data_IF_085564965942
#
_entry.id   IF_085564965942
#
_cell.length_a   1.000
_cell.length_b   1.000
_cell.length_c   1.000
_cell.angle_alpha   90.00
_cell.angle_beta   90.00
_cell.angle_gamma   90.00
#
_symmetry.space_group_name_H-M   'P 1'
#
loop_
_entity.id
_entity.type
_entity.pdbx_description
1 polymer ?
#
# COMPACT_ATOMS: atom_id res chain seq x y z
N UNK A 1 -1.25 20.54 16.34
CA UNK A 1 0.17 19.78 15.88
C UNK A 1 -0.33 19.02 14.30
N UNK A 2 0.31 19.48 13.54
CA UNK A 2 -0.16 18.88 12.05
C UNK A 2 0.71 17.07 12.45
N UNK A 3 -0.46 16.47 11.51
CA UNK A 3 -0.66 15.02 11.78
C UNK A 3 -0.37 14.66 10.54
N UNK A 4 1.25 13.87 9.76
CA UNK A 4 1.49 13.75 8.80
C UNK A 4 0.84 12.08 8.08
N UNK A 5 -0.11 11.75 7.38
CA UNK A 5 -0.58 10.56 6.97
C UNK A 5 0.14 10.53 5.63
N UNK A 6 0.71 8.95 5.27
CA UNK A 6 1.56 8.91 4.05
C UNK A 6 0.78 7.40 3.04
N UNK A 7 1.16 7.64 2.03
CA UNK A 7 1.22 6.22 1.26
C UNK A 7 2.13 5.39 0.45
N UNK A 8 2.12 4.44 0.75
CA UNK A 8 3.26 3.58 -0.05
C UNK A 8 3.45 4.59 -1.59
N UNK A 9 4.92 4.44 -1.77
CA UNK A 9 5.31 4.21 -3.37
C UNK A 9 6.53 3.96 -3.54
N UNK A 10 7.30 3.97 -5.00
CA UNK A 10 8.68 3.93 -5.38
C UNK A 10 9.22 4.81 -4.22
N UNK A 11 10.54 4.50 -4.36
CA UNK A 11 11.65 5.48 -3.62
C UNK A 11 12.17 6.17 -4.63
N UNK A 12 12.53 7.36 -4.23
CA UNK A 12 12.98 8.57 -5.32
C UNK A 12 14.24 8.18 -5.56
N UNK A 13 15.00 6.98 -5.62
CA UNK A 13 15.91 6.47 -5.96
C UNK A 13 15.52 5.17 -7.01
N UNK A 14 14.35 5.03 -7.21
CA UNK A 14 13.37 3.28 -7.49
C UNK A 14 14.28 3.08 -9.04
N UNK A 15 14.23 3.75 -9.90
CA UNK A 15 15.12 3.83 -11.27
C UNK A 15 15.84 4.04 -11.44
N UNK A 16 16.68 5.01 -10.00
CA UNK A 16 17.94 4.65 -10.22
C UNK A 16 19.49 3.30 -9.77
N UNK A 17 18.34 3.12 -9.14
CA UNK A 17 18.63 1.68 -8.11
C UNK A 17 18.15 0.26 -9.13
N UNK A 18 17.78 0.76 -9.97
CA UNK A 18 16.87 -0.43 -10.68
C UNK A 18 16.32 -1.19 -10.71
N UNK A 19 15.57 -1.12 -9.11
CA UNK A 19 14.61 -1.92 -8.87
C UNK A 19 13.50 -2.09 -10.00
N UNK A 20 13.45 -3.87 -10.41
CA UNK A 20 12.33 -4.53 -11.24
C UNK A 20 10.85 -4.06 -10.81
N UNK A 21 9.96 -3.95 -12.30
CA UNK A 21 8.49 -4.57 -12.14
C UNK A 21 7.77 -5.53 -12.37
N UNK A 22 7.14 -5.83 -11.43
CA UNK A 22 6.27 -7.17 -11.38
C UNK A 22 5.11 -6.93 -12.29
N UNK A 23 5.01 -7.65 -13.64
CA UNK A 23 4.31 -7.70 -14.70
C UNK A 23 2.89 -9.46 -14.19
N UNK A 24 1.77 -8.78 -14.14
CA UNK A 24 0.80 -10.08 -13.73
C UNK A 24 0.49 -10.62 -14.77
N UNK A 25 -0.07 -12.19 -14.63
CA UNK A 25 -0.35 -12.87 -15.61
C UNK A 25 -1.93 -12.17 -16.35
N UNK A 26 -2.39 -12.54 -17.52
CA UNK A 26 -3.22 -12.19 -18.11
C UNK A 26 -4.66 -12.44 -17.37
N UNK A 27 -4.46 -13.84 -16.51
CA UNK A 27 -5.68 -13.90 -15.35
C UNK A 27 -6.17 -13.50 -14.17
N UNK A 28 -5.33 -12.16 -13.75
CA UNK A 28 -5.27 -11.57 -13.01
C UNK A 28 -5.95 -10.27 -13.39
N UNK A 29 -6.64 -9.75 -12.26
CA UNK A 29 -7.37 -8.80 -12.62
C UNK A 29 -7.30 -7.97 -11.87
N UNK A 30 -6.83 -6.47 -11.57
CA UNK A 30 -5.90 -5.18 -10.60
C UNK A 30 -6.87 -5.34 -9.25
N UNK A 31 -8.71 -5.56 -9.48
CA UNK A 31 -9.61 -5.33 -8.56
C UNK A 31 -9.71 -6.34 -8.04
N UNK A 32 -9.01 -7.78 -8.38
CA UNK A 32 -9.01 -9.05 -7.18
C UNK A 32 -8.09 -8.58 -5.69
N UNK A 33 -7.65 -7.36 -5.48
CA UNK A 33 -7.02 -6.68 -4.18
C UNK A 33 -7.68 -4.94 -4.34
N UNK A 34 -8.70 -5.22 -3.97
CA UNK A 34 -9.38 -3.95 -3.68
C UNK A 34 -9.44 -3.25 -2.13
N UNK A 35 -8.71 -2.36 -2.25
CA UNK A 35 -9.03 -1.89 -0.47
C UNK A 35 -10.43 -1.29 -0.47
N UNK A 36 -10.72 -1.44 0.94
CA UNK A 36 -12.25 -1.71 1.67
C UNK A 36 -13.27 -2.78 1.16
N UNK A 37 -12.66 -3.35 0.21
CA UNK A 37 -13.60 -4.80 0.11
C UNK A 37 -12.47 -5.96 0.88
N UNK A 38 -13.73 -6.78 1.27
CA UNK A 38 -12.97 -8.36 1.53
C UNK A 38 -13.03 -9.05 0.00
N UNK A 39 -11.71 -10.13 -0.22
CA UNK A 39 -11.76 -11.24 -0.94
C UNK A 39 -12.78 -11.33 -1.27
N UNK A 40 -13.54 -11.74 -2.74
CA UNK A 40 -14.68 -11.91 -3.48
C UNK A 40 -14.51 -13.54 -3.44
N UNK A 41 -12.88 -13.82 -3.59
CA UNK A 41 -12.97 -15.51 -4.02
C UNK A 41 -12.13 -15.71 -3.00
N UNK A 42 -11.73 -17.16 -2.52
CA UNK A 42 -10.01 -17.32 -1.96
C UNK A 42 -9.11 -17.61 -2.81
N UNK A 43 -8.39 -16.70 -1.68
CA UNK A 43 -6.60 -16.44 -2.94
C UNK A 43 -6.23 -17.55 -3.34
N UNK A 44 -5.54 -17.61 -4.61
CA UNK A 44 -5.09 -17.99 -5.40
C UNK A 44 -3.77 -17.06 -5.69
N UNK A 45 -2.52 -17.86 -4.84
CA UNK A 45 -1.30 -17.04 -5.48
C UNK A 45 -1.35 -17.15 -7.04
N UNK A 46 -1.09 -16.16 -7.44
CA UNK A 46 -1.07 -15.87 -8.55
C UNK A 46 0.84 -15.89 -8.87
N UNK A 47 1.74 -15.73 -9.74
CA UNK A 47 2.76 -15.99 -10.49
C UNK A 47 3.02 -14.66 -11.55
N UNK A 48 3.12 -14.38 -11.04
CA UNK A 48 3.85 -12.43 -11.79
C UNK A 48 5.60 -12.94 -12.31
N UNK A 49 5.84 -11.61 -13.11
CA UNK A 49 7.11 -11.46 -14.01
C UNK A 49 7.57 -10.66 -13.45
N UNK A 50 8.81 -10.62 -13.22
CA UNK A 50 9.94 -9.75 -12.88
C UNK A 50 10.57 -9.00 -13.95
N UNK A 51 9.80 -7.69 -14.56
CA UNK A 51 10.29 -7.44 -15.64
C UNK A 51 11.26 -6.46 -15.51
N UNK A 52 12.30 -5.83 -16.15
CA UNK A 52 13.45 -5.33 -15.65
C UNK A 52 14.21 -5.21 -14.67
N UNK A 53 15.48 -4.42 -13.98
CA UNK A 53 16.14 -4.84 -12.41
C UNK A 53 16.31 -5.61 -12.15
N UNK A 54 15.69 -5.20 -10.60
CA UNK A 54 16.43 -6.71 -9.64
C UNK A 54 15.18 -6.44 -8.71
N UNK A 55 15.06 -7.37 -7.60
CA UNK A 55 14.04 -7.36 -6.37
C UNK A 55 14.45 -6.64 -5.32
N UNK A 56 13.32 -5.46 -4.86
CA UNK A 56 12.91 -5.11 -4.03
C UNK A 56 12.67 -5.34 -2.70
N UNK A 57 12.37 -4.47 -1.55
CA UNK A 57 11.32 -4.48 -0.60
C UNK A 57 9.98 -4.21 -0.75
N UNK A 58 9.93 -3.13 -1.60
CA UNK A 58 8.85 -2.52 -2.09
C UNK A 58 8.83 -3.01 -3.33
N UNK A 59 7.99 -3.34 -4.24
CA UNK A 59 7.73 -3.92 -5.84
C UNK A 59 6.85 -3.30 -6.80
N UNK A 60 6.77 -2.33 -7.48
CA UNK A 60 6.32 -1.80 -8.22
C UNK A 60 5.63 -2.72 -9.24
N UNK A 61 4.12 -2.87 -9.66
CA UNK A 61 4.07 -3.66 -10.58
C UNK A 61 2.39 -2.76 -11.16
N UNK A 62 1.80 -3.69 -12.08
CA UNK A 62 0.89 -3.62 -13.16
C UNK A 62 -0.64 -3.51 -12.68
N UNK A 63 -1.37 -4.22 -11.09
CA UNK A 63 -1.95 -3.83 -10.31
C UNK A 63 -2.18 -2.86 -9.50
N UNK A 64 -0.91 -1.76 -9.65
CA UNK A 64 -1.22 -1.07 -8.72
C UNK A 64 -0.96 -1.52 -6.94
N UNK A 65 -0.75 -2.69 -7.02
CA UNK A 65 -0.73 -3.06 -5.64
C UNK A 65 0.44 -3.00 -4.81
N UNK A 66 0.08 -2.98 -3.22
CA UNK A 66 1.08 -2.63 -2.47
C UNK A 66 2.21 -4.16 -2.04
N UNK A 67 3.12 -4.50 -3.10
CA UNK A 67 3.59 -5.73 -3.02
C UNK A 67 4.84 -5.38 -1.75
N UNK A 68 5.10 -6.33 -0.91
CA UNK A 68 5.42 -6.36 0.61
C UNK A 68 6.70 -7.70 -0.26
N UNK A 69 7.84 -7.27 -0.04
CA UNK A 69 8.52 -8.65 0.60
C UNK A 69 8.54 -9.11 1.93
N UNK A 70 8.63 -10.28 2.31
CA UNK A 70 8.48 -10.14 3.33
C UNK A 70 9.17 -9.47 4.36
N UNK A 71 10.26 -9.13 4.39
CA UNK A 71 11.06 -8.31 5.25
C UNK A 71 10.09 -7.10 5.50
N UNK A 72 9.63 -6.52 4.39
CA UNK A 72 8.72 -5.22 4.39
C UNK A 72 7.50 -5.60 5.31
N UNK A 73 6.77 -6.77 4.85
CA UNK A 73 5.61 -7.61 5.77
C UNK A 73 6.11 -7.43 7.07
N UNK A 74 7.23 -8.21 7.29
CA UNK A 74 7.63 -8.43 8.54
C UNK A 74 7.63 -7.35 9.70
N UNK A 75 8.83 -5.74 9.31
CA UNK A 75 8.44 -4.61 9.77
C UNK A 75 7.16 -4.23 10.17
N UNK A 76 6.07 -4.05 9.14
CA UNK A 76 4.80 -3.76 9.31
C UNK A 76 4.10 -4.51 9.81
N UNK A 77 4.27 -5.71 10.35
CA UNK A 77 3.32 -7.29 11.09
C UNK A 77 3.61 -6.66 12.70
N UNK A 78 5.15 -6.37 12.84
CA UNK A 78 5.63 -5.82 14.09
C UNK A 78 5.22 -4.88 14.47
N UNK A 79 5.43 -3.94 13.67
CA UNK A 79 5.55 -2.24 14.37
C UNK A 79 3.91 -1.62 14.29
N UNK A 80 3.24 -1.91 13.37
CA UNK A 80 1.48 -1.40 13.43
C UNK A 80 0.87 -1.80 14.20
N UNK A 81 -0.16 -0.51 14.88
CA UNK A 81 -0.83 -0.69 16.47
C UNK A 81 -2.16 -2.28 15.53
N UNK A 82 -2.37 -2.10 14.68
CA UNK A 82 -3.53 -2.61 14.13
C UNK A 82 -2.67 -3.84 12.80
N UNK A 83 -1.67 -4.42 12.66
CA UNK A 83 -1.28 -5.11 12.39
C UNK A 83 -2.24 -6.42 11.93
N UNK A 84 -2.91 -6.85 13.11
CA UNK A 84 -3.59 -7.90 12.84
C UNK A 84 -5.25 -7.44 11.57
N UNK A 85 -4.92 -6.62 11.59
CA UNK A 85 -6.43 -5.85 9.96
C UNK A 85 -5.94 -6.12 8.74
N UNK A 86 -4.80 -6.61 8.57
CA UNK A 86 -4.38 -6.52 7.64
C UNK A 86 -4.35 -8.13 6.80
N UNK A 87 -5.01 -8.23 5.82
CA UNK A 87 -5.19 -9.26 4.66
C UNK A 87 -3.61 -9.69 3.48
N UNK A 88 -2.84 -10.83 4.22
CA UNK A 88 -1.83 -10.59 3.46
C UNK A 88 -2.03 -11.59 2.49
N UNK A 89 -1.99 -11.35 1.30
CA UNK A 89 -2.18 -12.11 -0.16
C UNK A 89 -0.54 -12.67 -0.70
N UNK A 90 -0.14 -13.75 -0.92
CA UNK A 90 0.88 -14.36 -1.45
C UNK A 90 1.05 -14.01 -2.93
N UNK A 91 1.72 -13.39 -3.44
CA UNK A 91 2.41 -13.36 -4.73
C UNK A 91 3.66 -13.69 -5.08
N UNK A 92 3.43 -14.81 -5.95
CA UNK A 92 4.76 -15.61 -6.65
C UNK A 92 5.37 -14.52 -7.80
N UNK A 93 7.05 -14.10 -7.37
CA UNK A 93 7.41 -13.08 -8.53
C UNK A 93 8.37 -13.86 -9.16
N UNK A 94 8.85 -13.96 -10.53
CA UNK A 94 9.42 -15.42 -11.28
C UNK A 94 10.36 -13.95 -11.92
N UNK A 95 12.15 -14.07 -11.59
CA UNK A 95 13.02 -13.06 -12.85
C UNK A 95 13.73 -13.92 -14.12
N UNK A 96 13.04 -15.81 -14.04
CA UNK A 96 13.58 -16.24 -14.84
C UNK A 96 14.29 -17.56 -14.34
N UNK A 97 15.08 -17.07 -13.15
CA UNK A 97 16.32 -17.56 -12.84
C UNK A 97 15.62 -18.36 -11.06
N UNK A 98 15.17 -17.27 -10.40
CA UNK A 98 14.70 -17.00 -9.22
C UNK A 98 12.90 -16.71 -8.81
N UNK A 99 12.54 -17.62 -8.20
CA UNK A 99 11.23 -17.15 -7.23
C UNK A 99 11.10 -16.65 -6.32
N UNK A 100 10.75 -15.43 -5.95
CA UNK A 100 10.14 -15.14 -4.84
C UNK A 100 8.54 -14.75 -4.39
N UNK A 101 8.67 -14.77 -3.39
CA UNK A 101 7.09 -14.81 -2.63
C UNK A 101 7.19 -13.18 -1.76
N UNK A 102 6.15 -12.68 -2.38
CA UNK A 102 5.38 -10.76 -2.15
C UNK A 102 4.24 -11.48 -1.09
N UNK A 103 3.98 -10.07 -0.77
CA UNK A 103 2.68 -10.15 0.05
C UNK A 103 1.91 -8.93 -0.48
N UNK A 104 0.90 -9.17 -1.10
CA UNK A 104 0.16 -7.62 -1.74
C UNK A 104 -0.69 -7.95 -0.36
N UNK A 105 -0.58 -6.31 0.36
CA UNK A 105 -1.34 -5.91 1.03
C UNK A 105 -2.91 -5.27 1.02
N UNK A 106 -3.63 -6.03 1.67
CA UNK A 106 -5.20 -5.79 1.83
C UNK A 106 -5.62 -5.16 3.40
N UNK A 107 -6.03 -4.40 3.24
CA UNK A 107 -7.20 -3.97 4.00
C UNK A 107 -8.76 -3.83 3.82
N UNK A 108 -8.84 -4.66 3.84
CA UNK A 108 -10.63 -5.27 3.38
C UNK A 108 -11.59 -4.62 3.93
N UNK A 109 -11.48 -4.32 5.88
CA UNK A 109 -12.44 -2.82 6.03
C UNK A 109 -11.90 -1.93 6.03
N UNK A 110 -12.56 -0.50 5.53
CA UNK A 110 -12.43 0.71 5.40
C UNK A 110 -12.68 1.44 6.40
N UNK A 111 -12.44 2.50 6.74
CA UNK A 111 -11.94 3.56 7.52
C UNK A 111 -13.39 4.71 7.48
N UNK A 112 -14.49 4.51 8.24
CA UNK A 112 -15.52 5.43 7.99
C UNK A 112 -15.49 6.86 8.73
N UNK A 113 -15.75 8.11 7.86
CA UNK A 113 -16.28 8.77 8.63
C UNK A 113 -14.77 9.90 8.83
N UNK A 114 -13.80 9.50 8.65
CA UNK A 114 -12.41 10.41 9.00
C UNK A 114 -12.11 11.26 8.19
N UNK A 115 -12.85 10.91 7.30
CA UNK A 115 -12.93 12.45 6.17
C UNK A 115 -13.17 13.62 6.38
N UNK A 116 -12.30 15.24 6.39
CA UNK A 116 -13.38 16.39 6.65
C UNK A 116 -13.40 16.49 5.41
N UNK A 117 -14.53 16.39 4.81
CA UNK A 117 -15.04 16.52 3.05
C UNK A 117 -15.08 18.39 3.18
N UNK A 118 -14.56 19.31 4.20
CA UNK A 118 -14.84 20.52 3.46
C UNK A 118 -13.10 20.85 3.56
N UNK A 119 -12.53 20.54 4.23
CA UNK A 119 -11.04 20.95 4.41
C UNK A 119 -10.30 20.00 3.34
N UNK A 120 -10.80 19.10 2.32
CA UNK A 120 -10.68 18.13 1.30
C UNK A 120 -10.82 18.88 0.45
N UNK A 121 -9.67 18.20 -0.71
CA UNK A 121 -9.60 18.97 -2.17
C UNK A 121 -10.95 18.20 -3.10
N UNK A 122 -11.17 18.83 -3.56
CA UNK A 122 -12.05 18.09 -4.74
C UNK A 122 -12.45 18.55 -6.35
N UNK A 123 -12.11 17.44 -7.19
CA UNK A 123 -12.28 17.72 -8.50
C UNK A 123 -14.02 18.46 -8.75
N UNK A 124 -14.22 19.11 -10.20
CA UNK A 124 -15.62 20.05 -10.11
C UNK A 124 -16.81 19.17 -10.28
N UNK A 125 -16.82 17.98 -10.12
CA UNK A 125 -17.79 17.03 -9.91
C UNK A 125 -18.19 16.62 -8.21
N UNK A 126 -17.25 16.84 -7.90
CA UNK A 126 -17.13 17.17 -5.69
C UNK A 126 -16.34 15.84 -5.58
N UNK A 127 -15.98 15.11 -6.44
CA UNK A 127 -14.88 13.85 -6.16
C UNK A 127 -13.62 14.32 -5.15
N UNK A 128 -13.54 13.71 -4.04
CA UNK A 128 -11.94 14.25 -3.43
C UNK A 128 -10.82 13.17 -4.20
N UNK A 129 -10.34 14.33 -4.31
CA UNK A 129 -9.11 13.30 -4.97
C UNK A 129 -8.12 13.70 -4.15
N UNK A 130 -7.99 14.44 -3.20
CA UNK A 130 -6.70 14.25 -1.56
C UNK A 130 -7.75 14.68 -0.41
N UNK A 131 -8.10 13.61 -0.19
CA UNK A 131 -8.39 13.70 1.57
C UNK A 131 -7.89 14.35 2.50
N UNK A 132 -8.14 14.99 3.59
CA UNK A 132 -8.11 15.61 4.27
C UNK A 132 -8.97 14.64 5.60
N UNK A 133 -7.90 14.18 6.59
CA UNK A 133 -8.07 13.27 7.63
C UNK A 133 -8.35 13.98 9.02
N UNK A 134 -9.49 13.43 9.43
CA UNK A 134 -10.09 14.57 10.75
C UNK A 134 -9.14 13.18 12.02
N UNK A 135 -8.15 14.00 12.71
CA UNK A 135 -7.01 13.31 13.33
C UNK A 135 -7.42 12.81 14.53
N UNK A 136 -8.53 13.05 15.39
CA UNK A 136 -8.94 12.29 16.60
C UNK A 136 -9.60 10.91 16.11
N UNK A 137 -10.27 10.61 14.71
CA UNK A 137 -10.74 9.27 14.30
C UNK A 137 -9.52 8.59 14.01
N UNK A 138 -8.08 9.14 13.71
CA UNK A 138 -7.06 8.13 12.93
C UNK A 138 -5.52 7.99 14.12
N UNK A 139 -6.00 9.13 14.57
CA UNK A 139 -4.61 9.14 16.03
C UNK A 139 -4.10 7.67 16.38
N UNK A 140 -4.99 6.77 16.79
CA UNK A 140 -4.78 5.30 17.48
C UNK A 140 -4.88 3.83 16.46
N UNK A 141 -4.71 4.55 15.07
CA UNK A 141 -4.54 3.53 13.91
C UNK A 141 -3.07 3.65 13.30
N UNK A 142 -2.29 2.98 12.92
CA UNK A 142 -1.44 2.87 11.61
C UNK A 142 -1.25 2.42 10.17
N UNK A 143 -2.30 2.24 9.44
CA UNK A 143 -2.43 1.79 8.92
C UNK A 143 -3.75 1.50 8.57
N UNK A 144 -4.65 1.92 7.24
CA UNK A 144 -5.87 2.08 7.12
C UNK A 144 -6.03 2.44 5.49
N UNK A 145 -7.58 2.24 5.00
CA UNK A 145 -8.04 2.61 3.87
C UNK A 145 -9.26 3.39 3.87
N UNK A 146 -9.64 3.91 2.58
CA UNK A 146 -10.72 4.41 2.32
C UNK A 146 -11.93 4.31 2.17
N UNK A 147 -13.29 3.81 2.19
CA UNK A 147 -14.02 3.45 1.41
C UNK A 147 -14.29 3.60 -0.36
N UNK A 148 -14.31 2.82 -1.47
CA UNK A 148 -13.89 2.82 -3.11
C UNK A 148 -14.32 4.02 -3.47
N UNK A 149 -15.51 5.00 -2.96
CA UNK A 149 -15.92 6.53 -3.79
C UNK A 149 -14.48 7.07 -3.26
N UNK A 150 -13.55 6.99 -2.85
CA UNK A 150 -12.27 7.66 -2.62
C UNK A 150 -11.26 7.11 -3.08
N UNK A 151 -9.83 7.91 -3.16
CA UNK A 151 -8.47 7.05 -3.62
C UNK A 151 -8.38 6.09 -3.12
N UNK A 152 -8.02 5.17 -3.29
CA UNK A 152 -7.88 3.50 -3.09
C UNK A 152 -6.41 3.50 -2.67
N UNK A 153 -5.96 4.28 -1.39
CA UNK A 153 -4.90 4.21 -1.43
C UNK A 153 -4.85 3.41 0.10
N UNK A 154 -3.48 2.39 0.66
CA UNK A 154 -2.91 1.88 1.97
C UNK A 154 -2.43 3.48 2.63
N UNK A 155 -3.46 4.07 3.71
CA UNK A 155 -2.70 4.85 4.03
C UNK A 155 -1.93 4.66 5.64
N UNK A 156 -0.74 5.30 5.64
CA UNK A 156 -0.08 5.00 6.94
C UNK A 156 0.48 6.37 8.17
N UNK A 157 0.32 6.14 9.02
CA UNK A 157 1.05 7.05 10.08
C UNK A 157 2.62 7.54 9.91
N UNK A 158 2.52 8.84 10.52
CA UNK A 158 4.36 9.04 10.30
C UNK A 158 4.97 7.84 11.36
N UNK A 159 4.09 7.16 12.17
CA UNK A 159 4.99 6.69 13.49
C UNK A 159 5.20 5.43 12.63
N UNK A 160 4.35 4.68 12.05
CA UNK A 160 4.68 3.54 10.69
C UNK A 160 5.54 3.97 10.14
N UNK A 161 5.97 5.03 9.69
CA UNK A 161 6.40 5.26 8.45
C UNK A 161 7.94 5.43 9.26
N UNK A 162 8.64 6.33 10.27
CA UNK A 162 9.57 6.79 10.63
C UNK A 162 10.15 4.49 10.96
N UNK A 163 9.57 4.22 11.39
CA UNK A 163 9.52 2.49 11.19
C UNK A 163 9.95 1.61 10.63
N UNK A 164 9.55 1.93 9.22
CA UNK A 164 10.17 1.51 7.91
C UNK A 164 11.12 2.02 7.34
N UNK A 165 11.41 3.39 7.52
CA UNK A 165 12.48 4.32 7.01
C UNK A 165 13.71 3.83 8.19
N UNK A 166 13.71 3.10 9.27
CA UNK A 166 14.51 2.94 10.22
C UNK A 166 15.30 1.61 9.57
N UNK A 167 14.23 0.62 9.12
CA UNK A 167 15.03 -0.37 8.80
C UNK A 167 15.99 -0.86 6.98
N UNK A 168 15.75 0.88 6.56
CA UNK A 168 16.46 0.49 5.33
C UNK A 168 15.93 -0.22 4.14
N UNK A 169 14.72 -0.70 4.06
CA UNK A 169 14.51 -1.30 3.31
C UNK A 169 14.39 -1.33 1.81
N UNK A 170 14.51 -1.48 0.65
CA UNK A 170 14.70 -1.13 -0.48
C UNK A 170 13.77 -0.94 -1.46
N UNK A 171 13.57 0.06 -2.25
CA UNK A 171 12.80 0.85 -3.28
C UNK A 171 11.29 0.69 -2.48
N UNK A 172 11.42 1.29 -0.75
CA UNK A 172 9.81 2.03 -0.52
C UNK A 172 10.16 3.44 -0.32
N UNK A 173 9.51 3.78 -0.74
CA UNK A 173 8.62 5.26 -0.78
C UNK A 173 7.83 5.83 -0.24
N UNK A 174 7.57 6.97 0.05
CA UNK A 174 6.02 7.59 0.38
C UNK A 174 5.39 8.87 -0.04
N UNK A 175 4.06 9.14 -0.32
CA UNK A 175 3.47 10.50 -0.42
C UNK A 175 3.05 10.70 0.68
N UNK A 176 2.86 11.97 0.62
CA UNK A 176 2.53 12.96 1.99
C UNK A 176 0.70 12.86 1.82
N UNK A 177 0.09 12.98 2.69
CA UNK A 177 -1.43 13.69 2.83
C UNK A 177 -1.71 14.38 4.30
N UNK A 178 -3.12 15.08 4.34
CA UNK A 178 -2.76 15.71 5.23
C UNK A 178 -4.03 15.52 6.19
N UNK A 179 -3.84 16.00 8.15
CA UNK A 179 -4.53 15.84 8.62
C UNK A 179 -5.15 16.99 10.13
N UNK A 180 -5.78 17.62 10.41
CA UNK A 180 -5.83 18.66 11.39
C UNK A 180 -6.68 17.52 12.51
#
# INVERSE_FOLDING_TARGET
>A
MKYNIFSFRESDDYDKKRYGFAESPDSVDSIDIYQGLPLEKPWNEPMFELTEGRFSDYLSNDCDWVLCSEKLKQCIETNAINATDITWCSVAVNDGDVVKTYYALLMETPMEEILDTEKSKKLRDGEIYLPHFVYDKIKDVDIFTLEEKYPNYVYISDRLKQRIEAENLAGVGFEDWYAS
#
